data_IF_981325061109
#
_entry.id   IF_981325061109
#
_cell.length_a   1.000
_cell.length_b   1.000
_cell.length_c   1.000
_cell.angle_alpha   90.00
_cell.angle_beta   90.00
_cell.angle_gamma   90.00
#
_symmetry.space_group_name_H-M   'P 1'
#
loop_
_entity.id
_entity.type
_entity.pdbx_description
1 polymer ?
#
# COMPACT_ATOMS: atom_id res chain seq x y z
N UNK A 1 103.36 -57.27 48.41
CA UNK A 1 102.40 -56.74 48.58
C UNK A 1 102.09 -55.20 47.84
N UNK A 2 103.65 -54.59 47.23
CA UNK A 2 103.22 -53.63 46.82
C UNK A 2 102.85 -53.96 45.36
N UNK A 3 102.59 -54.85 44.54
CA UNK A 3 101.78 -54.81 43.35
C UNK A 3 100.40 -54.99 43.39
N UNK A 4 99.97 -55.66 44.66
CA UNK A 4 98.50 -55.79 45.12
C UNK A 4 97.66 -54.09 45.54
N UNK A 5 98.45 -53.41 46.01
CA UNK A 5 98.25 -52.11 46.73
C UNK A 5 98.16 -51.23 45.14
N UNK A 6 98.91 -51.62 44.04
CA UNK A 6 99.05 -50.85 42.92
C UNK A 6 97.23 -51.21 41.94
N UNK A 7 97.28 -52.51 41.71
CA UNK A 7 95.95 -52.86 40.88
C UNK A 7 94.63 -52.71 42.10
N UNK A 8 94.65 -52.45 43.40
CA UNK A 8 93.44 -52.02 43.81
C UNK A 8 93.38 -50.40 44.15
N UNK A 9 94.40 -49.68 43.85
CA UNK A 9 94.45 -48.09 43.27
C UNK A 9 94.01 -47.95 42.13
N UNK A 10 94.14 -48.84 41.00
CA UNK A 10 93.94 -48.58 39.52
C UNK A 10 92.34 -49.15 40.07
N UNK A 11 91.79 -50.24 40.93
CA UNK A 11 90.40 -51.06 40.61
C UNK A 11 89.66 -49.28 41.00
N UNK A 12 89.96 -48.78 42.28
CA UNK A 12 89.34 -47.56 42.67
C UNK A 12 89.39 -46.66 41.67
N UNK A 13 90.22 -45.94 41.20
CA UNK A 13 90.27 -45.11 39.88
C UNK A 13 89.49 -45.18 39.15
N UNK A 14 89.34 -46.98 38.55
CA UNK A 14 88.36 -47.33 37.40
C UNK A 14 86.61 -47.00 37.77
N UNK A 15 86.30 -47.77 38.89
CA UNK A 15 85.24 -47.16 39.57
C UNK A 15 85.11 -45.79 39.85
N UNK A 16 85.76 -45.19 40.45
CA UNK A 16 85.30 -43.58 40.40
C UNK A 16 85.10 -42.78 39.31
N UNK A 17 85.99 -43.34 37.73
CA UNK A 17 85.86 -42.68 36.69
C UNK A 17 84.30 -43.15 36.26
N UNK A 18 83.88 -44.40 36.42
CA UNK A 18 82.84 -45.44 36.06
C UNK A 18 81.35 -44.08 37.10
N UNK A 19 81.75 -44.12 37.70
CA UNK A 19 80.76 -43.10 38.81
C UNK A 19 80.32 -41.87 38.61
N UNK A 20 81.75 -41.43 37.93
CA UNK A 20 81.34 -39.50 37.70
C UNK A 20 80.73 -40.17 36.44
N UNK A 21 80.62 -40.63 35.61
CA UNK A 21 80.62 -40.92 34.29
C UNK A 21 79.04 -41.12 34.19
N UNK A 22 78.69 -41.94 35.24
CA UNK A 22 76.81 -42.63 35.29
C UNK A 22 76.27 -41.10 36.27
N UNK A 23 76.93 -40.28 36.79
CA UNK A 23 76.17 -39.09 37.25
C UNK A 23 75.98 -38.32 35.91
N UNK A 24 77.29 -37.93 35.79
CA UNK A 24 77.17 -36.75 34.65
C UNK A 24 76.35 -37.11 32.90
N UNK A 25 76.21 -38.67 33.10
CA UNK A 25 74.85 -39.43 31.72
C UNK A 25 73.59 -38.66 32.91
N UNK A 26 73.23 -39.33 33.66
CA UNK A 26 71.87 -38.86 34.90
C UNK A 26 71.71 -37.64 35.10
N UNK A 27 73.37 -36.56 34.94
CA UNK A 27 72.54 -35.14 34.96
C UNK A 27 71.66 -34.59 33.73
N UNK A 28 72.83 -35.33 32.64
CA UNK A 28 72.78 -34.84 31.16
C UNK A 28 71.01 -35.31 31.15
N UNK A 29 70.40 -36.24 31.29
CA UNK A 29 69.09 -37.13 30.81
C UNK A 29 68.32 -36.21 32.16
N UNK A 30 68.61 -35.50 33.12
CA UNK A 30 67.97 -34.76 33.55
C UNK A 30 67.52 -33.42 32.78
N UNK A 31 68.64 -32.93 32.73
CA UNK A 31 68.24 -31.99 32.01
C UNK A 31 67.73 -31.74 31.03
N UNK A 32 67.52 -32.83 30.19
CA UNK A 32 67.23 -33.32 28.87
C UNK A 32 65.46 -33.14 29.18
N UNK A 33 65.66 -33.96 29.87
CA UNK A 33 63.77 -34.13 30.71
C UNK A 33 62.72 -32.39 30.68
N UNK A 34 64.04 -31.91 31.53
CA UNK A 34 63.51 -30.52 32.19
C UNK A 34 62.89 -29.14 31.31
N UNK A 35 63.97 -29.51 30.31
CA UNK A 35 64.18 -28.84 28.95
C UNK A 35 63.13 -29.19 28.09
N UNK A 36 62.30 -30.42 28.08
CA UNK A 36 61.30 -31.41 27.23
C UNK A 36 59.96 -30.85 28.13
N UNK A 37 59.90 -30.65 29.79
CA UNK A 37 58.81 -30.21 30.03
C UNK A 37 58.73 -28.98 29.54
N UNK A 38 59.40 -28.10 29.74
CA UNK A 38 59.43 -26.71 29.60
C UNK A 38 58.83 -26.05 28.64
N UNK A 39 59.60 -27.43 27.59
CA UNK A 39 59.34 -27.12 25.80
C UNK A 39 57.82 -27.03 25.87
N UNK A 40 57.46 -28.14 26.36
CA UNK A 40 55.98 -28.62 26.25
C UNK A 40 54.79 -27.77 27.17
N UNK A 41 55.26 -27.43 28.22
CA UNK A 41 54.59 -25.92 29.05
C UNK A 41 54.23 -24.86 28.19
N UNK A 42 55.42 -24.41 27.25
CA UNK A 42 55.30 -22.82 26.87
C UNK A 42 54.13 -23.29 25.69
N UNK A 43 54.79 -24.09 24.94
CA UNK A 43 53.57 -24.37 24.28
C UNK A 43 52.33 -24.63 24.10
N UNK A 44 51.92 -25.41 25.73
CA UNK A 44 50.76 -25.66 26.03
C UNK A 44 49.84 -24.39 25.93
N UNK A 45 50.50 -23.24 27.21
CA UNK A 45 50.69 -22.29 27.53
C UNK A 45 50.13 -21.16 26.60
N UNK A 46 51.24 -20.98 25.12
CA UNK A 46 50.53 -20.66 24.27
C UNK A 46 49.48 -20.72 23.70
N UNK A 47 49.07 -22.23 23.74
CA UNK A 47 47.56 -22.86 22.57
C UNK A 47 46.65 -22.19 23.71
N UNK A 48 46.53 -22.20 24.61
CA UNK A 48 45.50 -21.99 25.85
C UNK A 48 45.34 -20.17 25.41
N UNK A 49 45.98 -19.57 25.82
CA UNK A 49 46.53 -18.30 25.34
C UNK A 49 45.57 -17.95 24.00
N UNK A 50 46.03 -18.55 22.45
CA UNK A 50 45.12 -18.59 21.27
C UNK A 50 43.62 -18.88 21.24
N UNK A 51 43.34 -19.94 22.33
CA UNK A 51 41.56 -20.68 22.04
C UNK A 51 41.36 -19.47 22.90
N UNK A 52 41.84 -19.29 24.27
CA UNK A 52 41.01 -17.69 24.96
C UNK A 52 40.65 -16.68 23.63
N UNK A 53 41.44 -15.98 23.19
CA UNK A 53 41.07 -15.35 22.18
C UNK A 53 39.98 -15.75 21.14
N UNK A 54 40.11 -16.51 20.69
CA UNK A 54 39.87 -17.76 19.49
C UNK A 54 37.69 -17.25 20.45
N UNK A 55 37.65 -17.91 21.31
CA UNK A 55 36.63 -17.69 22.33
C UNK A 55 35.75 -16.53 22.78
N UNK A 56 36.72 -15.45 22.54
CA UNK A 56 36.19 -14.09 22.85
C UNK A 56 35.70 -13.60 21.75
N UNK A 57 36.58 -13.74 20.69
CA UNK A 57 36.23 -13.69 18.98
C UNK A 57 34.91 -13.75 18.74
N UNK A 58 34.57 -15.32 19.15
CA UNK A 58 33.25 -15.92 18.64
C UNK A 58 32.31 -15.36 19.61
N UNK A 59 32.20 -15.14 20.61
CA UNK A 59 31.34 -14.26 21.38
C UNK A 59 31.02 -13.26 20.74
N UNK A 60 31.84 -12.37 20.47
CA UNK A 60 31.47 -10.74 19.94
C UNK A 60 30.48 -11.23 18.37
N UNK A 61 31.24 -12.17 17.90
CA UNK A 61 30.52 -12.47 16.70
C UNK A 61 29.14 -12.68 16.92
N UNK A 62 28.45 -13.83 17.70
CA UNK A 62 27.33 -14.39 18.23
C UNK A 62 26.40 -13.24 18.40
N UNK A 63 27.46 -12.12 19.07
CA UNK A 63 26.06 -11.23 19.87
C UNK A 63 25.75 -9.82 18.95
N UNK A 64 26.39 -10.02 18.02
CA UNK A 64 26.65 -8.77 16.84
C UNK A 64 25.76 -8.99 16.01
N UNK A 65 25.71 -10.91 15.50
CA UNK A 65 24.68 -11.47 14.43
C UNK A 65 23.27 -11.61 15.24
N UNK A 66 23.02 -11.99 17.17
CA UNK A 66 22.12 -12.19 17.52
C UNK A 66 21.01 -10.72 17.36
N UNK A 67 21.91 -8.92 17.01
CA UNK A 67 21.32 -7.82 17.20
C UNK A 67 21.19 -7.59 15.87
N UNK A 68 21.84 -8.19 14.81
CA UNK A 68 21.37 -8.18 13.50
C UNK A 68 19.94 -8.91 13.40
N UNK A 69 19.77 -9.93 13.69
CA UNK A 69 18.83 -11.06 13.63
C UNK A 69 17.53 -10.46 14.04
N UNK A 70 17.78 -9.81 15.27
CA UNK A 70 16.63 -9.48 16.25
C UNK A 70 15.87 -7.98 15.45
N UNK A 71 16.47 -7.24 15.23
CA UNK A 71 16.60 -5.95 14.35
C UNK A 71 15.88 -6.29 13.32
N UNK A 72 16.52 -7.24 12.26
CA UNK A 72 15.57 -8.04 10.97
C UNK A 72 14.32 -8.35 11.08
N UNK A 73 14.06 -9.48 12.65
CA UNK A 73 12.89 -10.30 12.93
C UNK A 73 12.01 -8.54 13.38
N UNK A 74 11.98 -7.69 13.88
CA UNK A 74 11.38 -6.74 14.53
C UNK A 74 10.97 -5.42 13.06
N UNK A 75 11.52 -5.75 12.59
CA UNK A 75 11.34 -4.65 11.19
C UNK A 75 10.25 -6.04 10.25
N UNK A 76 10.23 -7.20 10.36
CA UNK A 76 9.68 -8.20 9.86
C UNK A 76 8.06 -8.32 10.44
N UNK A 77 8.03 -8.09 11.80
CA UNK A 77 7.50 -8.51 12.52
C UNK A 77 6.68 -7.06 12.59
N UNK A 78 7.15 -5.74 12.47
CA UNK A 78 6.49 -4.65 12.33
C UNK A 78 5.48 -4.11 10.83
N UNK A 79 6.60 -4.78 9.75
CA UNK A 79 5.81 -5.01 8.30
C UNK A 79 4.44 -6.01 8.54
N UNK A 80 4.68 -6.64 9.07
CA UNK A 80 3.27 -8.14 9.36
C UNK A 80 2.34 -7.42 9.64
N UNK A 81 2.59 -6.35 10.61
CA UNK A 81 1.96 -6.25 11.53
C UNK A 81 1.02 -4.66 11.19
N UNK A 82 1.63 -3.91 10.25
CA UNK A 82 1.06 -2.95 9.19
C UNK A 82 -0.16 -3.27 8.01
N UNK A 83 0.26 -5.04 7.53
CA UNK A 83 -0.17 -5.69 6.86
C UNK A 83 -1.76 -6.25 7.49
N UNK A 84 -1.98 -6.58 8.96
CA UNK A 84 -2.71 -7.29 9.46
C UNK A 84 -4.36 -6.49 10.05
N UNK A 85 -3.89 -4.95 10.74
CA UNK A 85 -4.73 -4.33 10.53
C UNK A 85 -5.04 -3.30 9.66
N UNK A 86 -5.85 -3.74 9.08
CA UNK A 86 -6.70 -2.39 7.97
C UNK A 86 -7.35 -1.29 8.15
N UNK A 87 -6.01 -0.11 8.67
CA UNK A 87 -6.86 1.49 9.24
C UNK A 87 -8.16 1.77 8.39
N UNK A 88 -8.30 1.02 6.95
CA UNK A 88 -9.66 1.39 6.28
C UNK A 88 -10.09 -0.15 5.93
N UNK A 89 -11.14 -0.66 6.45
CA UNK A 89 -12.13 -1.06 6.48
C UNK A 89 -13.02 -1.11 5.36
N UNK A 90 -13.38 -2.62 4.34
CA UNK A 90 -14.78 -1.59 3.34
C UNK A 90 -15.78 -0.77 4.23
N UNK A 91 -16.25 -1.58 5.44
CA UNK A 91 -17.53 -0.76 6.03
C UNK A 91 -17.20 0.68 6.17
N UNK A 92 -15.99 1.03 6.90
CA UNK A 92 -15.42 2.62 6.81
C UNK A 92 -15.54 3.37 5.44
N UNK A 93 -15.19 2.64 4.57
CA UNK A 93 -15.17 3.42 3.46
C UNK A 93 -16.61 3.69 2.69
N UNK A 94 -17.40 2.57 2.94
CA UNK A 94 -18.78 2.69 2.47
C UNK A 94 -19.90 3.79 3.09
N UNK A 95 -19.43 3.72 5.02
CA UNK A 95 -20.20 4.71 5.53
C UNK A 95 -19.22 6.29 5.53
N UNK A 96 -17.75 6.29 5.05
CA UNK A 96 -17.83 7.54 4.46
C UNK A 96 -18.05 8.17 3.14
N UNK A 97 -18.35 7.23 2.42
CA UNK A 97 -18.93 7.82 0.94
C UNK A 97 -20.43 8.03 1.05
N UNK A 98 -21.26 7.35 2.45
CA UNK A 98 -22.33 7.62 1.78
C UNK A 98 -22.62 8.54 3.04
N UNK A 99 -22.30 9.07 4.08
CA UNK A 99 -22.02 10.27 4.52
C UNK A 99 -21.82 11.47 3.45
N UNK A 100 -20.45 11.51 2.71
CA UNK A 100 -20.18 12.30 1.83
C UNK A 100 -21.55 12.30 1.00
N UNK A 101 -22.10 12.02 0.30
CA UNK A 101 -23.18 11.53 -0.98
C UNK A 101 -25.15 12.10 -0.04
N UNK A 102 -25.06 11.80 1.31
CA UNK A 102 -26.04 12.20 1.95
C UNK A 102 -26.07 13.51 2.46
N UNK A 103 -25.12 13.66 3.02
CA UNK A 103 -24.70 14.93 4.48
C UNK A 103 -24.83 16.15 3.17
N UNK A 104 -23.19 15.64 2.65
CA UNK A 104 -22.64 16.92 2.02
C UNK A 104 -23.42 17.23 0.82
N UNK A 105 -23.21 16.69 -0.13
CA UNK A 105 -23.33 16.72 -1.57
C UNK A 105 -24.80 16.78 -1.96
N UNK A 106 -25.74 16.09 -1.39
CA UNK A 106 -27.01 15.99 -1.01
C UNK A 106 -27.97 17.55 -0.77
N UNK A 107 -27.48 17.68 0.52
CA UNK A 107 -27.92 19.12 0.70
C UNK A 107 -27.15 20.23 0.01
N UNK A 108 -26.16 20.38 -0.71
CA UNK A 108 -25.60 21.17 -1.61
C UNK A 108 -26.41 21.18 -2.56
N UNK A 109 -26.64 20.28 -2.78
CA UNK A 109 -27.22 19.76 -4.59
C UNK A 109 -29.26 20.57 -4.55
N UNK A 110 -29.51 20.02 -3.19
CA UNK A 110 -30.74 20.63 -2.94
C UNK A 110 -30.86 22.16 -2.80
N UNK A 111 -29.88 22.90 -1.99
CA UNK A 111 -29.86 24.36 -2.18
C UNK A 111 -29.17 24.98 -3.71
N UNK A 112 -27.90 24.37 -3.90
CA UNK A 112 -27.58 25.05 -5.45
C UNK A 112 -28.97 24.45 -6.84
N UNK A 113 -29.73 23.81 -6.40
CA UNK A 113 -30.57 23.60 -7.80
C UNK A 113 -31.43 25.04 -8.15
N UNK A 114 -31.62 25.08 -9.65
CA UNK A 114 -32.47 25.98 -10.45
C UNK A 114 -33.76 25.41 -9.88
N UNK A 115 -34.85 26.08 -10.36
CA UNK A 115 -36.03 26.15 -9.67
C UNK A 115 -36.91 25.18 -11.23
N UNK A 116 -36.45 25.98 -12.53
CA UNK A 116 -36.78 25.37 -13.63
C UNK A 116 -35.52 25.50 -14.65
N UNK A 117 -35.15 24.01 -14.98
CA UNK A 117 -34.23 24.50 -16.50
C UNK A 117 -34.54 24.89 -17.92
N UNK A 118 -33.36 25.74 -18.15
CA UNK A 118 -33.91 26.73 -19.03
C UNK A 118 -32.90 25.41 -20.33
N UNK A 119 -34.53 25.97 -21.32
CA UNK A 119 -34.35 25.25 -22.49
C UNK A 119 -34.03 23.70 -22.32
N UNK A 120 -35.33 22.75 -21.85
CA UNK A 120 -35.62 21.41 -21.23
C UNK A 120 -34.69 20.03 -22.08
N UNK A 121 -35.04 20.43 -23.45
CA UNK A 121 -35.04 19.71 -24.66
C UNK A 121 -33.66 19.85 -25.13
N UNK A 122 -33.22 20.82 -24.99
CA UNK A 122 -31.70 20.74 -25.36
C UNK A 122 -30.47 20.87 -24.12
N UNK A 123 -31.26 21.12 -22.85
CA UNK A 123 -30.33 20.07 -21.98
C UNK A 123 -30.49 18.83 -21.86
N UNK A 124 -31.38 18.15 -21.95
CA UNK A 124 -31.64 16.86 -22.28
C UNK A 124 -30.81 16.31 -23.26
N UNK A 125 -30.55 16.62 -24.46
CA UNK A 125 -29.83 16.22 -25.28
C UNK A 125 -28.41 16.41 -24.84
N UNK A 126 -28.10 17.35 -24.56
CA UNK A 126 -26.35 17.70 -23.64
C UNK A 126 -26.04 16.50 -22.91
N UNK A 127 -26.60 16.49 -22.12
CA UNK A 127 -26.77 15.32 -21.03
C UNK A 127 -27.03 13.85 -21.13
N UNK A 128 -27.61 13.68 -22.17
CA UNK A 128 -27.90 12.62 -23.17
C UNK A 128 -26.21 11.75 -23.74
N UNK A 129 -25.70 13.51 -24.26
CA UNK A 129 -24.43 12.69 -25.02
C UNK A 129 -23.34 12.61 -23.95
N UNK A 130 -23.47 13.19 -22.92
CA UNK A 130 -22.46 13.10 -21.89
C UNK A 130 -22.61 11.50 -20.88
N UNK A 131 -23.67 11.12 -21.17
CA UNK A 131 -24.23 9.87 -20.54
C UNK A 131 -24.41 10.05 -19.38
N UNK A 132 -24.97 11.04 -19.10
CA UNK A 132 -25.82 10.95 -17.49
C UNK A 132 -27.53 10.82 -17.47
N UNK A 133 -27.98 11.57 -18.54
CA UNK A 133 -29.39 10.57 -19.02
C UNK A 133 -29.37 9.43 -20.25
N UNK A 134 -30.23 8.88 -19.56
CA UNK A 134 -30.39 7.28 -20.81
C UNK A 134 -30.63 7.88 -21.92
N UNK A 135 -30.04 6.95 -23.15
CA UNK A 135 -29.77 7.31 -24.30
C UNK A 135 -29.66 5.89 -25.68
N UNK A 136 -30.49 5.34 -24.85
CA UNK A 136 -30.37 3.75 -25.62
C UNK A 136 -31.59 3.87 -26.39
N UNK A 137 -31.47 3.11 -27.28
CA UNK A 137 -32.71 2.79 -27.95
C UNK A 137 -33.90 2.30 -27.74
N UNK A 138 -33.14 1.52 -26.70
CA UNK A 138 -34.56 0.67 -25.99
C UNK A 138 -35.12 1.50 -24.63
N UNK A 139 -34.78 2.32 -24.32
CA UNK A 139 -35.06 4.01 -23.27
C UNK A 139 -36.04 4.85 -24.19
N UNK A 140 -35.18 5.21 -24.92
CA UNK A 140 -36.00 5.90 -26.19
C UNK A 140 -37.38 5.58 -25.98
N UNK A 141 -37.18 4.40 -26.74
CA UNK A 141 -38.53 3.40 -26.52
C UNK A 141 -39.92 3.20 -25.65
N UNK A 142 -39.18 3.44 -24.93
CA UNK A 142 -40.06 3.56 -23.27
C UNK A 142 -41.13 4.43 -23.25
N UNK A 143 -42.48 3.83 -23.14
CA UNK A 143 -43.59 4.92 -22.24
C UNK A 143 -42.69 6.46 -21.45
N UNK A 144 -43.32 7.42 -21.78
CA UNK A 144 -42.95 8.80 -21.29
C UNK A 144 -42.68 8.58 -20.10
N UNK A 145 -43.49 7.79 -19.10
CA UNK A 145 -43.44 7.67 -17.79
C UNK A 145 -42.21 7.03 -17.06
N UNK A 146 -41.96 6.08 -18.08
CA UNK A 146 -40.93 5.20 -17.46
C UNK A 146 -39.23 6.29 -18.12
N UNK A 147 -39.35 7.53 -18.71
CA UNK A 147 -38.66 8.58 -18.62
C UNK A 147 -38.73 9.30 -17.88
N UNK A 148 -37.09 9.76 -17.90
CA UNK A 148 -36.60 11.01 -16.90
C UNK A 148 -37.61 12.05 -17.16
N UNK A 149 -38.26 12.94 -16.60
CA UNK A 149 -38.76 14.19 -17.11
C UNK A 149 -38.09 15.46 -16.44
N UNK A 150 -37.48 16.07 -17.33
CA UNK A 150 -37.33 17.97 -17.12
C UNK A 150 -38.01 18.46 -16.58
N UNK A 151 -39.42 18.19 -16.28
CA UNK A 151 -40.21 18.73 -15.05
C UNK A 151 -41.05 18.40 -14.40
N UNK A 152 -40.01 18.03 -13.40
CA UNK A 152 -40.60 17.74 -12.29
C UNK A 152 -40.50 19.26 -11.26
N UNK A 153 -41.62 18.83 -11.13
CA UNK A 153 -42.37 19.92 -9.90
C UNK A 153 -40.79 20.46 -8.84
N UNK A 154 -40.79 21.91 -8.19
CA UNK A 154 -40.22 22.72 -7.02
C UNK A 154 -39.22 21.44 -7.40
N UNK A 155 -37.91 22.11 -8.95
CA UNK A 155 -36.89 21.87 -9.28
C UNK A 155 -36.30 20.72 -9.00
N UNK A 156 -36.89 19.63 -8.98
CA UNK A 156 -37.15 18.54 -8.29
C UNK A 156 -35.59 17.75 -9.38
N UNK A 157 -36.12 17.95 -11.33
CA UNK A 157 -34.90 17.43 -11.83
C UNK A 157 -33.90 18.03 -12.04
N UNK A 158 -33.54 19.43 -11.60
CA UNK A 158 -32.90 19.78 -11.47
C UNK A 158 -31.69 19.70 -10.49
N UNK A 159 -31.95 19.30 -8.82
CA UNK A 159 -31.36 18.56 -8.21
C UNK A 159 -30.73 17.69 -8.20
N UNK A 160 -31.54 16.33 -8.97
CA UNK A 160 -31.23 15.29 -9.00
C UNK A 160 -30.60 15.20 -10.37
N UNK A 161 -30.42 15.83 -11.26
CA UNK A 161 -29.50 15.60 -12.62
C UNK A 161 -27.81 16.78 -12.22
N UNK A 162 -28.28 17.53 -11.29
CA UNK A 162 -26.89 18.52 -10.20
C UNK A 162 -26.32 17.53 -9.77
N UNK A 163 -26.71 16.13 -8.22
CA UNK A 163 -26.30 15.18 -8.39
C UNK A 163 -25.53 14.48 -8.84
N UNK A 164 -26.09 14.31 -10.15
CA UNK A 164 -25.41 13.19 -10.80
C UNK A 164 -24.50 13.34 -12.04
N UNK A 165 -24.42 14.77 -12.02
CA UNK A 165 -23.31 15.22 -13.51
C UNK A 165 -21.93 15.66 -11.71
N UNK A 166 -22.16 16.28 -10.38
CA UNK A 166 -21.77 16.16 -9.64
C UNK A 166 -20.92 15.04 -9.43
N UNK A 167 -21.64 13.55 -9.36
CA UNK A 167 -20.95 13.06 -8.75
C UNK A 167 -20.04 12.30 -9.84
N UNK A 168 -20.86 12.30 -11.18
CA UNK A 168 -19.70 11.96 -11.86
C UNK A 168 -18.42 12.75 -12.13
N UNK A 169 -18.57 14.00 -12.20
CA UNK A 169 -17.53 14.95 -12.69
C UNK A 169 -16.57 14.50 -10.77
N UNK A 170 -16.48 14.33 -9.72
CA UNK A 170 -15.83 13.70 -8.41
C UNK A 170 -15.33 12.37 -8.31
N UNK A 171 -16.24 11.70 -9.44
CA UNK A 171 -15.54 10.39 -10.12
C UNK A 171 -14.75 10.14 -10.95
N UNK A 172 -15.07 10.77 -12.11
CA UNK A 172 -14.11 11.03 -13.34
C UNK A 172 -12.80 11.54 -13.00
N UNK A 173 -12.74 13.01 -12.03
CA UNK A 173 -11.55 13.87 -12.32
C UNK A 173 -11.07 12.82 -10.43
N UNK A 174 -11.00 12.16 -9.60
CA UNK A 174 -10.78 11.60 -8.66
C UNK A 174 -10.31 10.20 -8.77
N UNK A 175 -10.99 9.20 -9.16
CA UNK A 175 -11.09 7.86 -8.95
C UNK A 175 -10.95 6.98 -10.38
N UNK A 176 -11.18 8.39 -12.02
CA UNK A 176 -10.46 7.35 -12.86
C UNK A 176 -8.71 7.24 -12.88
N UNK A 177 -8.10 7.91 -11.74
CA UNK A 177 -6.55 8.46 -12.01
C UNK A 177 -6.31 8.49 -10.81
N UNK A 178 -5.23 7.32 -10.09
CA UNK A 178 -4.82 7.27 -8.76
C UNK A 178 -3.66 8.58 -8.59
N UNK A 179 -2.75 9.21 -10.05
CA UNK A 179 -1.62 9.72 -10.14
C UNK A 179 -2.79 11.39 -10.15
N UNK A 180 -3.73 12.00 -9.66
CA UNK A 180 -4.45 13.06 -9.94
C UNK A 180 -4.02 14.17 -9.70
N UNK A 181 -2.96 14.48 -8.46
CA UNK A 181 -2.17 15.37 -7.84
C UNK A 181 -1.41 15.56 -9.19
N UNK A 182 -0.92 14.78 -9.61
CA UNK A 182 0.27 15.25 -10.83
C UNK A 182 -0.47 15.93 -11.61
N UNK A 183 -1.58 16.18 -12.22
CA UNK A 183 -1.85 17.00 -12.97
C UNK A 183 -1.15 18.75 -13.07
N UNK A 184 -1.17 18.81 -11.54
CA UNK A 184 -1.11 20.46 -11.47
C UNK A 184 0.91 20.74 -11.30
N UNK A 185 1.59 19.05 -11.78
CA UNK A 185 2.80 19.10 -11.64
C UNK A 185 3.45 19.91 -12.67
N UNK A 186 3.96 20.97 -12.89
CA UNK A 186 4.86 21.30 -13.60
C UNK A 186 6.27 20.95 -13.76
N UNK A 187 6.39 19.76 -13.89
CA UNK A 187 7.56 19.07 -13.96
C UNK A 187 8.67 19.77 -15.01
N UNK A 188 9.79 20.12 -14.13
CA UNK A 188 10.71 20.73 -15.13
C UNK A 188 11.04 20.01 -16.17
N UNK A 189 10.91 20.83 -17.36
CA UNK A 189 11.65 20.98 -18.80
C UNK A 189 12.86 19.87 -18.90
N UNK A 190 13.15 18.71 -18.41
CA UNK A 190 14.04 18.28 -18.76
C UNK A 190 14.02 17.31 -19.87
N UNK A 191 14.51 17.64 -21.18
CA UNK A 191 14.97 17.05 -22.09
C UNK A 191 14.02 17.58 -23.22
N UNK A 192 13.44 18.51 -23.78
CA UNK A 192 12.76 18.75 -24.89
C UNK A 192 11.60 17.75 -25.31
N UNK A 193 10.97 16.69 -24.66
CA UNK A 193 9.81 16.28 -24.83
C UNK A 193 9.36 16.88 -24.42
N UNK A 194 7.84 16.68 -25.04
CA UNK A 194 6.16 17.56 -25.25
C UNK A 194 5.87 17.11 -23.49
N UNK A 195 5.00 18.31 -23.32
CA UNK A 195 4.79 18.57 -21.74
C UNK A 195 3.47 18.16 -21.33
N UNK A 196 3.40 16.41 -22.18
CA UNK A 196 2.59 15.72 -21.67
C UNK A 196 2.12 15.04 -21.02
N UNK A 197 1.37 15.38 -19.81
CA UNK A 197 0.51 14.53 -18.20
C UNK A 197 0.86 13.68 -18.03
N UNK A 198 1.85 14.07 -16.65
CA UNK A 198 2.16 13.83 -15.56
C UNK A 198 1.08 12.63 -14.96
N UNK A 199 0.31 12.81 -15.31
CA UNK A 199 -0.92 11.34 -14.79
C UNK A 199 -0.52 10.11 -15.66
N UNK A 200 -0.20 10.51 -16.72
CA UNK A 200 -0.22 9.62 -17.88
C UNK A 200 1.31 8.78 -17.59
N UNK A 201 2.62 9.63 -17.41
CA UNK A 201 3.64 9.01 -17.33
C UNK A 201 3.58 8.07 -16.33
N UNK A 202 3.12 7.95 -15.05
CA UNK A 202 3.13 7.73 -13.70
C UNK A 202 2.05 6.14 -13.92
N UNK A 203 0.95 6.34 -14.78
CA UNK A 203 0.07 5.40 -15.32
C UNK A 203 0.85 4.17 -16.27
N UNK A 204 1.34 4.78 -16.81
CA UNK A 204 2.48 3.91 -17.86
C UNK A 204 3.67 3.44 -17.12
N UNK A 205 4.36 3.87 -16.13
CA UNK A 205 5.12 2.98 -15.24
C UNK A 205 4.16 2.40 -14.16
N UNK A 206 3.57 2.27 -14.27
CA UNK A 206 2.42 1.25 -13.31
C UNK A 206 2.25 -0.21 -13.66
N UNK A 207 2.09 0.28 -14.84
CA UNK A 207 1.70 -0.87 -16.14
C UNK A 207 3.18 -1.66 -16.53
N UNK A 208 4.01 -0.60 -16.11
CA UNK A 208 5.38 -1.98 -16.62
C UNK A 208 5.40 -2.96 -15.09
N UNK A 209 5.78 -1.90 -14.15
CA UNK A 209 5.87 -2.74 -12.60
C UNK A 209 4.86 -3.72 -12.83
N UNK A 210 3.85 -3.42 -13.45
CA UNK A 210 2.74 -4.75 -13.36
C UNK A 210 2.93 -6.00 -14.00
N UNK A 211 4.18 -5.88 -14.94
CA UNK A 211 4.98 -7.04 -15.97
C UNK A 211 5.47 -7.67 -14.71
N UNK A 212 6.12 -7.10 -13.72
CA UNK A 212 6.76 -7.65 -13.04
C UNK A 212 6.11 -8.53 -11.23
N UNK A 213 5.16 -8.13 -11.07
CA UNK A 213 4.08 -8.74 -9.88
C UNK A 213 3.43 -7.69 -9.79
N UNK A 214 1.48 -8.12 -9.08
CA UNK A 214 0.69 -7.21 -8.89
C UNK A 214 1.02 -6.74 -7.50
N UNK A 215 1.71 -6.69 -6.72
CA UNK A 215 2.07 -6.61 -5.80
C UNK A 215 3.00 -5.19 -5.42
N UNK A 216 4.12 -5.49 -6.53
CA UNK A 216 4.97 -4.63 -6.84
C UNK A 216 4.45 -3.29 -7.46
N UNK A 217 3.35 -3.30 -8.41
CA UNK A 217 2.48 -2.18 -8.98
C UNK A 217 1.65 -1.79 -7.66
N UNK A 218 1.15 -2.61 -6.86
CA UNK A 218 0.03 -2.11 -5.76
C UNK A 218 1.48 -1.07 -5.16
N UNK A 219 2.13 -1.66 -4.60
CA UNK A 219 3.51 -0.94 -3.51
C UNK A 219 3.76 0.14 -4.18
N UNK A 220 4.01 0.36 -4.91
CA UNK A 220 5.08 1.37 -5.95
C UNK A 220 3.61 2.48 -6.27
N UNK A 221 2.04 1.98 -6.56
CA UNK A 221 1.11 2.80 -6.38
C UNK A 221 0.96 3.70 -5.24
N UNK A 222 1.09 2.94 -3.96
CA UNK A 222 0.58 3.67 -2.89
C UNK A 222 1.92 4.42 -2.36
N UNK A 223 3.40 3.55 -2.53
CA UNK A 223 4.37 4.81 -2.48
C UNK A 223 4.43 6.19 -2.79
N UNK A 224 4.10 6.27 -4.63
CA UNK A 224 4.03 7.21 -5.27
C UNK A 224 2.94 8.20 -5.10
N UNK A 225 1.70 7.80 -4.19
CA UNK A 225 0.11 8.66 -3.80
C UNK A 225 1.04 9.12 -2.43
N UNK A 226 1.70 8.87 -1.91
CA UNK A 226 2.00 9.27 -0.77
C UNK A 226 2.81 10.34 -1.27
N UNK A 227 3.79 10.01 -2.00
CA UNK A 227 5.01 11.57 -2.32
C UNK A 227 4.11 12.45 -2.61
N UNK A 228 3.03 12.42 -3.71
CA UNK A 228 2.43 13.23 -4.11
C UNK A 228 1.33 14.20 -3.46
N UNK A 229 0.61 13.24 -2.57
CA UNK A 229 0.32 14.40 -1.16
C UNK A 229 0.80 14.95 -0.68
N UNK A 230 2.17 14.67 -0.40
CA UNK A 230 3.38 15.64 0.53
C UNK A 230 3.69 16.24 0.06
N UNK A 231 4.38 16.36 -1.74
CA UNK A 231 4.41 17.24 -2.18
C UNK A 231 3.08 18.56 -2.63
N UNK A 232 2.08 18.37 -2.98
CA UNK A 232 0.87 19.13 -3.65
C UNK A 232 0.21 18.57 -2.84
N UNK A 233 -0.39 19.82 -1.85
CA UNK A 233 -1.72 19.63 -1.18
C UNK A 233 -2.72 20.20 -1.83
N UNK A 234 -3.63 18.91 -1.17
CA UNK A 234 -4.98 19.21 -2.02
C UNK A 234 -5.78 20.29 -1.14
N UNK A 235 -5.25 21.45 -1.68
CA UNK A 235 -6.31 23.11 -1.17
C UNK A 235 -7.32 23.24 -2.32
N UNK A 236 -7.83 24.38 -1.65
CA UNK A 236 -8.54 25.25 -2.73
C UNK A 236 -8.07 25.55 -3.66
N UNK A 237 -6.78 25.81 -3.56
CA UNK A 237 -6.26 26.67 -5.40
C UNK A 237 -5.97 25.34 -6.44
N UNK A 238 -5.91 24.07 -5.49
CA UNK A 238 -6.00 22.65 -6.56
C UNK A 238 -7.27 22.77 -6.83
N UNK A 239 -8.00 22.90 -6.27
CA UNK A 239 -9.63 22.84 -6.88
C UNK A 239 -10.53 23.71 -7.51
N UNK A 240 -10.00 24.55 -7.65
CA UNK A 240 -10.39 26.42 -8.17
C UNK A 240 -10.77 25.97 -9.65
N UNK A 241 -9.90 25.68 -10.33
CA UNK A 241 -9.87 25.17 -11.57
C UNK A 241 -11.02 24.33 -11.99
N UNK A 242 -10.82 22.94 -11.79
CA UNK A 242 -11.70 22.42 -11.43
C UNK A 242 -13.47 22.41 -11.24
N UNK A 243 -13.38 23.01 -10.20
CA UNK A 243 -14.92 23.45 -9.93
C UNK A 243 -15.17 24.88 -11.00
N UNK A 244 -14.72 25.50 -11.42
CA UNK A 244 -15.31 26.24 -11.87
C UNK A 244 -14.98 26.15 -13.41
N UNK A 245 -14.63 25.10 -13.81
CA UNK A 245 -15.11 24.32 -14.82
C UNK A 245 -16.27 23.96 -14.64
N UNK A 246 -16.33 23.03 -14.10
CA UNK A 246 -17.71 22.31 -13.34
C UNK A 246 -18.85 23.67 -13.14
N UNK A 247 -18.90 24.70 -12.44
CA UNK A 247 -19.65 25.89 -13.19
C UNK A 247 -20.56 26.10 -14.19
N UNK A 248 -18.59 26.41 -14.97
CA UNK A 248 -19.01 26.88 -16.32
C UNK A 248 -19.59 25.56 -17.43
N UNK A 249 -19.25 24.65 -17.44
CA UNK A 249 -20.12 23.57 -18.08
C UNK A 249 -21.26 23.53 -17.63
N UNK A 250 -22.12 23.36 -16.29
CA UNK A 250 -23.47 22.51 -15.83
C UNK A 250 -24.12 24.29 -15.00
N UNK A 251 -23.75 25.24 -15.17
CA UNK A 251 -23.97 26.69 -14.87
C UNK A 251 -26.49 26.54 -15.31
N UNK A 252 -26.38 25.70 -15.82
CA UNK A 252 -27.97 25.90 -16.36
C UNK A 252 -29.00 24.67 -15.69
N UNK A 253 -28.04 24.08 -14.50
CA UNK A 253 -28.67 23.15 -13.63
C UNK A 253 -28.34 24.15 -11.90
N UNK A 254 -27.75 24.91 -12.03
CA UNK A 254 -27.54 25.71 -10.77
C UNK A 254 -28.11 27.14 -10.31
N UNK A 255 -28.62 27.57 -9.45
CA UNK A 255 -28.94 28.50 -9.14
C UNK A 255 -27.88 30.13 -9.04
N UNK A 256 -27.66 31.16 -9.13
CA UNK A 256 -26.81 32.07 -9.04
C UNK A 256 -25.56 31.37 -8.13
N UNK A 257 -24.72 31.40 -8.51
CA UNK A 257 -23.54 31.28 -7.12
C UNK A 257 -22.91 32.13 -6.88
N UNK A 258 -23.29 32.49 -5.30
CA UNK A 258 -22.14 33.48 -4.81
C UNK A 258 -21.31 32.76 -4.01
N UNK A 259 -19.91 33.96 -3.34
CA UNK A 259 -18.77 33.57 -3.22
C UNK A 259 -18.67 32.04 -1.77
N UNK A 260 -20.06 31.94 -0.99
CA UNK A 260 -20.05 31.33 -0.06
C UNK A 260 -20.44 29.75 -1.28
N UNK A 261 -21.15 29.42 -2.27
CA UNK A 261 -21.80 28.29 -2.12
C UNK A 261 -20.59 28.55 -3.18
N UNK A 262 -19.27 28.79 -4.29
CA UNK A 262 -18.27 28.45 -4.56
C UNK A 262 -17.08 27.76 -3.67
N UNK A 263 -17.47 28.22 -2.16
CA UNK A 263 -16.14 28.37 -1.14
C UNK A 263 -16.87 26.61 -1.24
N UNK A 264 -18.06 26.27 -0.83
CA UNK A 264 -18.39 24.69 -0.48
C UNK A 264 -18.50 24.25 -1.35
N UNK A 265 -18.47 24.59 -2.97
CA UNK A 265 -18.10 23.15 -3.91
C UNK A 265 -16.78 22.88 -4.27
N UNK A 266 -15.75 24.02 -4.06
CA UNK A 266 -14.31 23.61 -3.04
C UNK A 266 -14.48 22.74 -2.27
N UNK A 267 -14.96 22.73 -1.26
CA UNK A 267 -14.86 22.13 -0.21
C UNK A 267 -15.35 20.42 -0.19
N UNK A 268 -16.42 20.29 -1.34
CA UNK A 268 -16.60 19.32 -1.56
C UNK A 268 -15.94 18.34 -2.47
N UNK A 269 -15.20 19.05 -3.82
CA UNK A 269 -13.95 18.38 -4.29
C UNK A 269 -12.87 18.32 -3.50
N UNK A 270 -12.87 18.55 -2.23
CA UNK A 270 -11.21 18.33 -1.56
C UNK A 270 -12.09 17.28 -0.35
N UNK A 271 -13.29 17.47 0.13
CA UNK A 271 -13.34 15.91 0.99
C UNK A 271 -13.20 14.98 -0.02
N UNK A 272 -14.36 14.95 -1.19
CA UNK A 272 -14.05 13.87 -2.09
C UNK A 272 -12.74 13.60 -2.59
N UNK A 273 -11.75 14.27 -2.99
CA UNK A 273 -10.51 14.02 -3.36
C UNK A 273 -9.53 12.85 -2.30
N UNK A 274 -9.70 13.83 -0.92
CA UNK A 274 -8.98 13.45 0.23
C UNK A 274 -9.54 11.91 0.50
N UNK A 275 -11.13 11.25 0.54
CA UNK A 275 -11.40 10.37 0.60
C UNK A 275 -10.73 9.19 -0.66
N UNK A 276 -10.63 9.59 -1.99
CA UNK A 276 -9.98 8.92 -2.68
C UNK A 276 -8.64 8.71 -2.47
N UNK A 277 -8.16 9.76 -1.96
CA UNK A 277 -6.26 9.43 -1.92
C UNK A 277 -6.61 8.36 -0.51
N UNK A 278 -7.18 8.02 0.07
CA UNK A 278 -7.38 7.32 1.57
C UNK A 278 -7.56 5.93 0.42
N UNK A 279 -8.31 5.66 -0.50
CA UNK A 279 -8.73 4.44 -1.32
C UNK A 279 -6.97 4.33 -2.34
N UNK A 280 -6.71 4.69 -2.49
CA UNK A 280 -5.53 4.71 -3.36
C UNK A 280 -4.29 4.06 -3.17
N UNK A 281 -4.24 4.86 -1.85
CA UNK A 281 -3.25 4.02 -0.78
C UNK A 281 -3.32 2.46 0.18
N UNK A 282 -4.97 2.26 -0.27
CA UNK A 282 -4.68 0.95 0.04
C UNK A 282 -4.07 -0.06 -0.76
N UNK A 283 -3.55 -1.30 -0.11
CA UNK A 283 -2.88 -2.30 -0.60
C UNK A 283 -3.89 -3.22 -1.33
N UNK A 284 -5.12 -2.42 -2.27
CA UNK A 284 -5.89 -3.36 -2.87
C UNK A 284 -6.04 -3.12 -4.87
N UNK A 285 -6.53 -3.82 -5.52
CA UNK A 285 -6.31 -3.23 -6.83
C UNK A 285 -7.44 -2.77 -6.94
N UNK A 286 -7.53 -1.54 -7.22
CA UNK A 286 -8.43 -0.74 -7.90
C UNK A 286 -9.08 -0.70 -9.24
N UNK A 287 -10.33 -0.99 -9.50
CA UNK A 287 -10.85 -0.94 -10.62
C UNK A 287 -12.11 -0.08 -10.80
N UNK A 288 -12.02 0.67 -11.74
CA UNK A 288 -13.04 1.88 -11.61
C UNK A 288 -13.73 1.22 -12.83
N UNK A 289 -15.07 0.79 -12.92
CA UNK A 289 -15.68 0.54 -14.06
C UNK A 289 -16.66 1.64 -14.69
N UNK A 290 -16.31 1.95 -15.75
CA UNK A 290 -16.77 3.23 -16.47
C UNK A 290 -18.45 2.81 -16.80
N UNK A 291 -19.63 3.49 -16.23
CA UNK A 291 -20.72 3.09 -16.79
C UNK A 291 -21.18 2.68 -18.11
N UNK A 292 -20.89 3.07 -19.49
CA UNK A 292 -20.29 3.16 -20.65
C UNK A 292 -19.96 1.41 -20.98
N UNK A 293 -19.59 0.68 -19.45
CA UNK A 293 -19.56 -0.80 -19.99
C UNK A 293 -19.95 -1.67 -19.11
N UNK A 294 -21.00 -1.36 -18.40
CA UNK A 294 -21.64 -1.75 -17.72
C UNK A 294 -22.71 -2.68 -18.59
N UNK A 295 -23.54 -2.97 -19.54
CA UNK A 295 -23.69 -3.47 -20.75
C UNK A 295 -23.52 -4.78 -20.51
N UNK A 296 -22.58 -5.62 -20.21
CA UNK A 296 -22.71 -6.80 -20.35
C UNK A 296 -22.84 -7.73 -19.23
N UNK A 297 -22.68 -7.49 -17.52
CA UNK A 297 -23.01 -8.23 -16.88
C UNK A 297 -24.40 -8.60 -15.50
N UNK A 298 -25.46 -7.96 -16.96
CA UNK A 298 -26.99 -8.24 -16.22
C UNK A 298 -27.67 -9.27 -16.59
N UNK A 299 -26.77 -10.29 -17.53
CA UNK A 299 -27.38 -11.86 -17.22
C UNK A 299 -26.85 -13.01 -16.72
N UNK A 300 -27.08 -13.39 -15.77
CA UNK A 300 -26.95 -14.28 -15.42
C UNK A 300 -27.29 -14.03 -13.71
N UNK A 301 -28.28 -13.85 -12.86
CA UNK A 301 -29.16 -14.05 -11.37
C UNK A 301 -28.36 -15.80 -10.38
N UNK A 302 -27.85 -16.63 -11.43
CA UNK A 302 -27.25 -18.12 -11.04
C UNK A 302 -26.09 -18.72 -10.61
N UNK A 303 -25.55 -17.93 -11.06
CA UNK A 303 -23.77 -18.23 -10.82
C UNK A 303 -22.65 -17.31 -9.60
N UNK A 304 -23.18 -18.06 -8.74
CA UNK A 304 -22.44 -16.88 -7.33
C UNK A 304 -22.69 -18.03 -6.05
N UNK A 305 -22.59 -19.07 -6.47
CA UNK A 305 -22.70 -20.02 -5.34
C UNK A 305 -22.18 -21.30 -5.90
N UNK A 306 -20.32 -21.30 -5.91
CA UNK A 306 -19.70 -22.47 -5.56
C UNK A 306 -18.84 -22.17 -4.32
N UNK A 307 -20.06 -22.28 -3.05
CA UNK A 307 -19.24 -22.41 -2.12
C UNK A 307 -18.72 -24.18 -2.11
N UNK A 308 -17.46 -24.24 -1.61
CA UNK A 308 -16.54 -25.60 -1.65
C UNK A 308 -17.48 -26.34 -0.56
N UNK A 309 -17.93 -27.61 -0.76
CA UNK A 309 -18.81 -27.85 0.33
C UNK A 309 -17.79 -28.99 0.73
N UNK A 310 -17.64 -28.90 2.14
CA UNK A 310 -17.09 -30.40 2.78
C UNK A 310 -17.69 -29.97 4.40
N UNK A 311 -18.46 -29.93 5.31
CA UNK A 311 -19.33 -31.00 6.30
C UNK A 311 -19.16 -29.75 7.25
N UNK A 312 -20.08 -29.62 7.68
CA UNK A 312 -20.99 -29.98 9.09
C UNK A 312 -21.72 -29.42 9.48
N UNK A 313 -22.98 -30.11 9.68
CA UNK A 313 -23.72 -30.07 10.41
C UNK A 313 -24.57 -29.20 11.15
N UNK A 314 -26.11 -28.75 10.95
CA UNK A 314 -27.27 -28.40 12.01
C UNK A 314 -27.18 -26.37 13.31
N UNK A 315 -27.83 -26.10 12.27
CA UNK A 315 -29.25 -26.12 12.69
C UNK A 315 -29.84 -25.03 12.47
N UNK A 316 -31.86 -24.89 11.95
CA UNK A 316 -31.97 -23.95 12.00
C UNK A 316 -32.78 -22.99 12.70
N UNK A 317 -32.44 -21.45 12.99
CA UNK A 317 -33.79 -20.79 13.14
C UNK A 317 -33.26 -19.36 12.67
N UNK A 318 -34.74 -18.81 11.88
CA UNK A 318 -35.21 -17.41 11.97
C UNK A 318 -34.20 -16.14 11.66
N UNK A 319 -34.14 -15.38 11.13
CA UNK A 319 -33.46 -14.28 11.26
C UNK A 319 -34.43 -13.75 9.98
N UNK A 320 -35.54 -12.47 10.33
CA UNK A 320 -35.83 -11.85 9.28
C UNK A 320 -34.86 -10.66 9.29
N UNK A 321 -34.36 -10.53 7.99
CA UNK A 321 -33.22 -9.21 7.53
C UNK A 321 -33.82 -8.24 6.24
N UNK A 322 -33.92 -7.14 7.08
CA UNK A 322 -34.64 -6.06 6.14
C UNK A 322 -33.29 -5.17 5.48
N UNK A 323 -33.29 -5.87 4.08
CA UNK A 323 -32.93 -5.80 2.94
C UNK A 323 -32.78 -3.83 2.30
N UNK A 324 -31.91 -2.62 3.14
CA UNK A 324 -31.91 -1.58 2.83
C UNK A 324 -31.33 -1.85 1.68
N UNK A 325 -32.34 -2.04 0.53
CA UNK A 325 -32.15 -1.37 -0.59
C UNK A 325 -31.42 0.08 -0.91
N UNK A 326 -30.09 0.19 -1.07
CA UNK A 326 -29.65 1.74 -1.51
C UNK A 326 -30.04 1.23 -2.66
N UNK A 327 -31.31 2.41 -3.08
CA UNK A 327 -31.65 2.50 -4.38
C UNK A 327 -31.09 2.82 -5.46
N UNK A 328 -30.85 1.74 -6.42
CA UNK A 328 -30.47 2.08 -7.70
C UNK A 328 -31.63 2.50 -8.80
N UNK A 329 -31.47 3.74 -9.02
CA UNK A 329 -32.66 4.12 -9.56
C UNK A 329 -32.42 4.55 -10.94
N UNK A 330 -33.63 3.40 -11.60
CA UNK A 330 -33.30 2.78 -12.65
C UNK A 330 -33.13 3.66 -14.12
N UNK A 331 -32.87 5.03 -13.56
CA UNK A 331 -32.35 6.43 -14.38
C UNK A 331 -30.92 6.77 -14.96
N UNK A 332 -29.92 6.73 -13.73
CA UNK A 332 -29.07 7.52 -13.57
C UNK A 332 -28.18 5.83 -14.13
N UNK A 333 -27.49 6.53 -15.31
CA UNK A 333 -25.88 5.30 -15.22
C UNK A 333 -25.25 5.52 -14.43
N UNK A 334 -25.16 6.89 -13.97
CA UNK A 334 -23.76 7.05 -12.54
C UNK A 334 -23.87 6.16 -11.05
N UNK A 335 -23.70 5.22 -10.96
CA UNK A 335 -22.95 4.91 -9.92
C UNK A 335 -21.69 3.94 -9.85
N UNK A 336 -20.31 4.07 -9.53
CA UNK A 336 -19.30 3.20 -9.73
C UNK A 336 -19.49 2.24 -8.53
N UNK A 337 -20.02 1.09 -8.99
CA UNK A 337 -19.62 0.03 -8.22
C UNK A 337 -18.03 -0.64 -7.75
N UNK A 338 -17.70 -0.45 -6.45
CA UNK A 338 -16.32 -1.28 -5.66
C UNK A 338 -16.28 -2.70 -6.14
N UNK A 339 -15.64 -3.35 -6.82
CA UNK A 339 -15.52 -4.65 -6.45
C UNK A 339 -14.06 -4.75 -6.32
#
# INVERSE_FOLDING_TARGET
>A
MHQQMEIMKQSQNQEKKKHKQELENLRTEYEKNLNEQHAHWRDTSSQLQNAKAEVVELQKHIHDNEAIITKAHEAMVSSLSEGVSRALTDDVIKEELKRFYQNNLLEWCAEMSCSDIPEPEETKRKLQSEGIINSSNDYLNQPINLQFSMHLPYGRSSMILLQAVLSQTLCETFLQDAYFLAEGVDLPKVLGHDVTNGRRRFRDLEGLFYNFGKDVSIDWRIQTVKCLEKAIPLDLHFVENMAKEFVKNFHFLLKEMNDQALEDLYQLFIDFGNITLKLWKMRTAIKVHDSKNLNYQHRNPLYGLELADVSSSRNKKDASADYGTLGAYPFFKVLPIFV
#
